data_IF_365552102561
#
_entry.id   IF_365552102561
#
_cell.length_a   1.000
_cell.length_b   1.000
_cell.length_c   1.000
_cell.angle_alpha   90.00
_cell.angle_beta   90.00
_cell.angle_gamma   90.00
#
_symmetry.space_group_name_H-M   'P 1'
#
loop_
_entity.id
_entity.type
_entity.pdbx_description
1 polymer ?
#
# COMPACT_ATOMS: atom_id res chain seq x y z
N UNK A 1 27.59 -43.44 -0.88
CA UNK A 1 26.78 -43.87 0.15
C UNK A 1 25.66 -44.36 -0.29
N UNK A 2 24.68 -45.32 0.05
CA UNK A 2 23.29 -46.04 -0.46
C UNK A 2 22.38 -45.40 0.17
N UNK A 3 21.65 -45.21 -0.53
CA UNK A 3 20.07 -44.67 0.73
C UNK A 3 19.42 -45.43 1.64
N UNK A 4 18.94 -45.11 2.69
CA UNK A 4 18.38 -45.49 3.90
C UNK A 4 16.75 -46.01 3.20
N UNK A 5 16.32 -47.26 3.78
CA UNK A 5 14.84 -47.33 2.84
C UNK A 5 14.06 -46.98 4.58
N UNK A 6 13.43 -46.69 5.00
CA UNK A 6 12.49 -46.22 5.94
C UNK A 6 11.58 -47.53 6.11
N UNK A 7 11.56 -47.79 8.06
CA UNK A 7 11.10 -49.13 8.68
C UNK A 7 9.43 -48.59 8.38
N UNK A 8 8.80 -49.06 7.59
CA UNK A 8 7.44 -49.35 8.62
C UNK A 8 7.15 -49.15 10.12
N UNK A 9 6.67 -48.45 10.78
CA UNK A 9 6.47 -48.13 12.19
C UNK A 9 5.08 -49.31 12.15
N UNK A 10 4.99 -50.48 12.62
CA UNK A 10 3.83 -51.22 13.35
C UNK A 10 3.38 -50.73 14.42
N UNK A 11 2.28 -49.83 14.02
CA UNK A 11 1.30 -49.77 14.93
C UNK A 11 0.15 -50.72 15.33
N UNK A 12 0.29 -51.37 17.02
CA UNK A 12 -0.20 -52.43 17.74
C UNK A 12 -2.16 -52.07 16.84
N UNK A 13 -2.56 -53.25 16.98
CA UNK A 13 -3.90 -53.62 16.88
C UNK A 13 -4.34 -53.70 18.28
N UNK A 14 -5.33 -53.36 18.61
CA UNK A 14 -5.95 -53.57 20.00
C UNK A 14 -7.33 -54.36 19.36
N UNK A 15 -7.86 -55.31 19.39
CA UNK A 15 -9.05 -55.89 19.49
C UNK A 15 -9.72 -56.02 20.55
N UNK A 16 -10.75 -54.91 20.50
CA UNK A 16 -11.67 -55.17 21.02
C UNK A 16 -13.08 -54.54 20.32
N UNK A 17 -14.56 -54.82 21.19
CA UNK A 17 -15.50 -55.07 20.08
C UNK A 17 -16.59 -54.10 21.23
N UNK A 18 -17.12 -53.59 19.88
CA UNK A 18 -18.80 -53.01 20.28
C UNK A 18 -19.05 -51.93 21.38
N UNK A 19 -18.85 -50.78 20.84
CA UNK A 19 -19.84 -49.51 21.02
C UNK A 19 -19.72 -48.09 21.62
N UNK A 20 -19.61 -47.04 20.51
CA UNK A 20 -19.86 -46.11 20.63
C UNK A 20 -20.56 -45.48 19.39
N UNK A 21 -21.71 -45.32 19.99
CA UNK A 21 -22.78 -44.00 19.69
C UNK A 21 -22.32 -43.09 19.30
N UNK A 22 -21.11 -42.31 19.27
CA UNK A 22 -20.80 -40.59 19.10
C UNK A 22 -19.83 -40.73 17.84
N UNK A 23 -19.68 -41.19 17.08
CA UNK A 23 -18.68 -41.11 15.90
C UNK A 23 -19.35 -40.29 14.75
N UNK A 24 -20.48 -39.27 15.15
CA UNK A 24 -20.93 -38.43 13.80
C UNK A 24 -20.17 -37.37 13.36
N UNK A 25 -19.36 -36.71 13.77
CA UNK A 25 -19.07 -35.29 13.44
C UNK A 25 -17.46 -35.42 12.94
N UNK A 26 -16.94 -36.48 12.71
CA UNK A 26 -15.30 -36.28 12.21
C UNK A 26 -15.48 -35.79 10.36
N UNK A 27 -15.55 -34.25 10.65
CA UNK A 27 -14.68 -34.13 9.01
C UNK A 27 -13.20 -34.16 8.91
N UNK A 28 -12.66 -34.93 8.30
CA UNK A 28 -12.06 -35.09 7.70
C UNK A 28 -12.03 -34.99 6.94
N UNK A 29 -10.95 -34.57 5.73
CA UNK A 29 -11.23 -33.93 4.43
C UNK A 29 -10.77 -35.45 3.88
N UNK A 30 -12.15 -35.34 2.86
CA UNK A 30 -12.97 -36.99 1.91
C UNK A 30 -12.64 -36.10 0.90
N UNK A 31 -10.86 -37.23 0.67
CA UNK A 31 -10.60 -37.65 -0.45
C UNK A 31 -11.41 -38.34 -1.47
N UNK A 32 -12.64 -38.32 -1.41
CA UNK A 32 -13.26 -39.12 -2.19
C UNK A 32 -14.21 -38.23 -2.99
N UNK A 33 -14.06 -37.19 -4.11
CA UNK A 33 -14.74 -36.66 -4.73
C UNK A 33 -14.54 -37.70 -6.38
N UNK A 34 -15.28 -38.18 -5.85
CA UNK A 34 -15.48 -39.99 -6.93
C UNK A 34 -16.76 -39.01 -7.48
N UNK A 35 -16.11 -38.47 -9.28
CA UNK A 35 -16.76 -38.91 -9.86
C UNK A 35 -18.41 -39.91 -10.34
N UNK A 36 -19.26 -39.55 -9.62
CA UNK A 36 -20.22 -39.91 -10.13
C UNK A 36 -20.91 -40.51 -11.51
N UNK A 37 -20.10 -41.44 -12.35
CA UNK A 37 -20.34 -42.25 -13.34
C UNK A 37 -21.89 -42.05 -14.10
N UNK A 38 -21.73 -41.32 -15.34
CA UNK A 38 -22.97 -40.90 -16.21
C UNK A 38 -23.95 -42.07 -16.37
N UNK A 39 -23.78 -42.86 -16.01
CA UNK A 39 -24.64 -44.15 -16.30
C UNK A 39 -25.86 -44.04 -15.11
N UNK A 40 -25.21 -44.18 -13.73
CA UNK A 40 -25.69 -44.17 -12.18
C UNK A 40 -26.68 -42.64 -11.91
N UNK A 41 -26.03 -41.23 -12.90
CA UNK A 41 -26.94 -40.18 -13.16
C UNK A 41 -28.02 -40.52 -13.85
N UNK A 42 -28.13 -41.36 -14.66
CA UNK A 42 -29.38 -41.43 -15.55
C UNK A 42 -30.02 -42.28 -15.14
N UNK A 43 -29.65 -43.42 -14.34
CA UNK A 43 -31.04 -43.79 -13.70
C UNK A 43 -31.21 -43.58 -12.53
N UNK A 44 -31.21 -42.69 -11.81
CA UNK A 44 -31.64 -41.94 -10.30
C UNK A 44 -32.28 -40.56 -11.41
N UNK A 45 -32.36 -39.97 -12.63
CA UNK A 45 -33.31 -39.29 -13.01
C UNK A 45 -34.64 -39.79 -13.74
N UNK A 46 -34.84 -41.14 -13.14
CA UNK A 46 -36.20 -41.67 -14.21
C UNK A 46 -36.62 -41.82 -12.89
N UNK A 47 -36.19 -41.76 -11.47
CA UNK A 47 -36.80 -42.81 -10.44
C UNK A 47 -37.62 -41.75 -9.73
N UNK A 48 -37.92 -40.30 -10.29
CA UNK A 48 -38.63 -39.00 -9.07
C UNK A 48 -38.65 -37.81 -10.26
N UNK A 49 -39.38 -37.39 -11.49
CA UNK A 49 -39.22 -36.57 -12.20
C UNK A 49 -39.66 -35.09 -11.26
N UNK A 50 -40.11 -35.13 -10.17
CA UNK A 50 -40.59 -33.77 -9.45
C UNK A 50 -39.38 -33.78 -8.58
N UNK A 51 -38.99 -34.12 -7.69
CA UNK A 51 -38.01 -33.96 -7.14
C UNK A 51 -36.57 -33.59 -7.71
N UNK A 52 -36.49 -33.88 -8.52
CA UNK A 52 -35.40 -33.14 -9.61
C UNK A 52 -35.89 -32.32 -10.35
N UNK A 53 -36.63 -31.95 -10.94
CA UNK A 53 -37.04 -30.49 -11.08
C UNK A 53 -37.09 -29.52 -9.87
N UNK A 54 -37.35 -29.45 -8.88
CA UNK A 54 -37.21 -29.04 -7.39
C UNK A 54 -35.93 -28.89 -7.23
N UNK A 55 -34.97 -29.47 -6.87
CA UNK A 55 -33.58 -29.80 -6.99
C UNK A 55 -32.79 -29.04 -7.92
N UNK A 56 -33.31 -29.01 -9.04
CA UNK A 56 -32.86 -28.04 -10.05
C UNK A 56 -33.19 -26.82 -9.79
N UNK A 57 -34.35 -26.23 -9.43
CA UNK A 57 -34.84 -24.70 -8.82
C UNK A 57 -34.02 -24.46 -7.44
N UNK A 58 -33.81 -24.74 -6.72
CA UNK A 58 -33.12 -24.94 -5.54
C UNK A 58 -31.27 -24.36 -5.78
N UNK A 59 -30.88 -25.29 -6.65
CA UNK A 59 -29.54 -25.27 -7.36
C UNK A 59 -29.68 -24.16 -8.10
N UNK A 60 -30.35 -23.29 -9.29
CA UNK A 60 -30.98 -22.55 -10.27
C UNK A 60 -30.45 -21.22 -8.80
N UNK A 61 -31.82 -21.20 -8.00
CA UNK A 61 -31.75 -19.95 -7.04
C UNK A 61 -30.31 -19.93 -6.43
N UNK A 62 -29.60 -21.31 -6.23
CA UNK A 62 -28.15 -21.04 -5.43
C UNK A 62 -27.46 -20.61 -6.22
N UNK A 63 -26.99 -20.40 -7.79
CA UNK A 63 -26.25 -20.23 -8.36
C UNK A 63 -26.21 -19.11 -8.70
N UNK A 64 -28.26 -18.28 -8.75
CA UNK A 64 -28.48 -16.99 -9.06
C UNK A 64 -27.78 -16.11 -7.73
N UNK A 65 -27.85 -16.16 -6.88
CA UNK A 65 -27.56 -15.67 -5.53
C UNK A 65 -25.96 -15.37 -5.45
N UNK A 66 -24.55 -16.77 -5.81
CA UNK A 66 -24.05 -16.75 -6.05
C UNK A 66 -23.10 -16.03 -7.19
N UNK A 67 -23.81 -15.81 -8.19
CA UNK A 67 -23.32 -14.74 -9.34
C UNK A 67 -23.25 -13.39 -8.78
N UNK A 68 -24.53 -13.01 -8.04
CA UNK A 68 -24.73 -11.46 -7.76
C UNK A 68 -23.70 -11.49 -6.14
N UNK A 69 -23.47 -12.60 -5.44
CA UNK A 69 -22.02 -12.28 -4.36
C UNK A 69 -21.17 -12.46 -5.53
N UNK A 70 -20.68 -12.92 -6.17
CA UNK A 70 -19.79 -12.62 -7.01
C UNK A 70 -19.34 -11.24 -7.56
N UNK A 71 -20.55 -11.06 -8.40
CA UNK A 71 -20.14 -9.35 -9.13
C UNK A 71 -20.00 -8.34 -8.09
N UNK A 72 -20.88 -8.32 -6.45
CA UNK A 72 -20.40 -7.62 -5.40
C UNK A 72 -19.20 -7.72 -4.70
N UNK A 73 -18.51 -8.83 -4.48
CA UNK A 73 -16.84 -8.97 -4.64
C UNK A 73 -16.02 -8.72 -5.36
N UNK A 74 -16.30 -9.13 -7.09
CA UNK A 74 -15.66 -8.52 -7.69
C UNK A 74 -15.80 -6.61 -7.78
N UNK A 75 -16.97 -6.20 -7.62
CA UNK A 75 -16.89 -4.89 -8.00
C UNK A 75 -16.26 -4.32 -6.35
N UNK A 76 -16.36 -5.33 -5.70
CA UNK A 76 -15.36 -4.66 -3.82
C UNK A 76 -13.91 -5.29 -4.51
N UNK A 77 -13.49 -5.78 -5.03
CA UNK A 77 -11.66 -6.20 -5.10
C UNK A 77 -10.86 -5.21 -5.86
N UNK A 78 -11.63 -4.18 -6.71
CA UNK A 78 -10.50 -3.47 -6.93
C UNK A 78 -9.44 -3.78 -8.28
N UNK A 79 -8.86 -3.12 -8.62
CA UNK A 79 -7.82 -3.18 -9.45
C UNK A 79 -6.31 -3.80 -8.76
N UNK A 80 -5.53 -4.59 -9.37
CA UNK A 80 -4.54 -5.81 -8.48
C UNK A 80 -3.22 -4.89 -8.32
N UNK A 81 -3.09 -3.95 -9.10
CA UNK A 81 -1.50 -2.84 -8.91
C UNK A 81 -2.39 -1.18 -8.39
N UNK A 82 -3.37 -0.40 -9.00
CA UNK A 82 -4.17 0.81 -8.38
C UNK A 82 -5.03 0.65 -7.35
N UNK A 83 -5.57 -0.53 -7.27
CA UNK A 83 -6.57 -0.78 -5.67
C UNK A 83 -7.64 0.24 -6.34
N UNK A 84 -8.29 0.87 -5.70
CA UNK A 84 -9.67 2.15 -5.70
C UNK A 84 -8.68 3.29 -5.33
N UNK A 85 -9.06 4.04 -6.41
CA UNK A 85 -8.74 5.52 -6.35
C UNK A 85 -9.03 6.36 -4.91
N UNK A 86 -8.26 6.76 -4.44
CA UNK A 86 -8.53 7.48 -3.15
C UNK A 86 -8.27 8.98 -3.27
N UNK A 87 -8.70 10.20 -2.52
CA UNK A 87 -8.10 11.14 -2.68
C UNK A 87 -6.57 11.45 -2.52
N UNK A 88 -6.40 10.62 -1.44
CA UNK A 88 -4.99 11.17 -0.80
C UNK A 88 -3.85 10.20 -2.23
N UNK A 89 -4.26 9.09 -3.03
CA UNK A 89 -3.04 8.86 -3.66
C UNK A 89 -3.39 9.73 -5.30
N UNK A 90 -4.74 10.48 -5.05
CA UNK A 90 -4.63 11.20 -6.75
C UNK A 90 -3.68 12.51 -5.65
N UNK A 91 -3.85 12.74 -4.93
CA UNK A 91 -2.83 13.97 -4.64
C UNK A 91 -1.58 13.99 -4.57
N UNK A 92 -1.24 12.32 -4.56
CA UNK A 92 0.39 12.22 -4.46
C UNK A 92 0.74 12.19 -6.06
N UNK A 93 -0.14 11.64 -6.73
CA UNK A 93 0.00 11.94 -8.39
C UNK A 93 0.09 13.47 -9.03
N UNK A 94 -0.88 13.88 -8.28
CA UNK A 94 -1.26 15.23 -8.82
C UNK A 94 -0.53 16.19 -8.71
N UNK A 95 0.96 16.29 -7.45
CA UNK A 95 1.53 16.83 -6.60
C UNK A 95 0.95 17.76 -5.91
N UNK A 96 -0.59 17.36 -5.52
CA UNK A 96 -1.51 18.64 -4.99
C UNK A 96 -1.60 18.20 -3.34
N UNK A 97 -2.10 19.41 -2.65
CA UNK A 97 -1.99 19.52 -1.07
C UNK A 97 -2.98 18.48 -1.28
N UNK A 98 -2.37 17.20 0.01
CA UNK A 98 -3.42 16.31 0.39
C UNK A 98 -4.53 17.06 1.35
N UNK A 99 -5.88 17.01 1.46
CA UNK A 99 -6.83 17.04 2.24
C UNK A 99 -6.46 16.55 3.60
N UNK A 100 -6.61 17.25 4.76
CA UNK A 100 -6.25 16.66 6.22
C UNK A 100 -7.84 15.84 6.57
N UNK A 101 -7.48 14.42 6.89
CA UNK A 101 -8.48 13.65 6.89
C UNK A 101 -8.77 13.64 8.19
N UNK A 102 -9.34 14.43 8.81
CA UNK A 102 -9.88 14.61 10.12
C UNK A 102 -11.20 14.26 10.56
N UNK A 103 -11.37 12.99 11.48
CA UNK A 103 -12.78 12.89 11.42
C UNK A 103 -13.89 13.20 12.38
N UNK A 104 -14.07 14.47 12.60
CA UNK A 104 -14.58 16.11 12.90
C UNK A 104 -14.58 17.18 12.10
N UNK A 105 -15.46 17.11 11.34
CA UNK A 105 -16.07 18.33 10.63
C UNK A 105 -15.07 18.85 9.09
N UNK A 106 -15.75 19.15 7.98
CA UNK A 106 -15.49 19.88 7.19
C UNK A 106 -14.78 21.09 7.75
N UNK A 107 -13.96 21.32 8.27
CA UNK A 107 -13.37 22.53 8.89
C UNK A 107 -12.37 23.15 7.87
N UNK A 108 -12.80 24.57 7.50
CA UNK A 108 -11.81 24.72 6.04
C UNK A 108 -10.23 24.52 6.12
N UNK A 109 -9.76 24.10 5.12
CA UNK A 109 -8.44 24.61 4.85
C UNK A 109 -7.14 24.99 6.31
N UNK A 110 -7.12 23.61 6.33
CA UNK A 110 -5.57 23.33 7.02
C UNK A 110 -4.77 22.38 5.92
N UNK A 111 -4.99 23.50 4.41
CA UNK A 111 -4.25 22.99 3.89
C UNK A 111 -2.47 22.93 4.33
N UNK A 112 -1.80 22.02 4.41
CA UNK A 112 -0.65 21.74 4.58
C UNK A 112 -0.34 22.09 3.55
N UNK A 113 1.29 23.63 3.95
CA UNK A 113 1.24 24.49 3.01
C UNK A 113 2.22 23.85 1.77
N UNK A 114 1.71 24.26 0.41
CA UNK A 114 2.35 23.61 -0.99
C UNK A 114 4.04 23.69 -0.34
N UNK A 115 4.28 21.93 0.20
CA UNK A 115 5.31 21.58 0.81
C UNK A 115 6.56 22.58 -0.44
N UNK A 116 7.75 23.19 -0.04
CA UNK A 116 8.50 23.38 -0.84
C UNK A 116 9.81 22.66 -1.01
N UNK A 117 10.43 22.64 -2.07
CA UNK A 117 11.49 21.66 -2.51
C UNK A 117 12.22 22.05 -1.25
N UNK A 118 13.07 21.18 -1.60
CA UNK A 118 14.81 21.20 -0.32
C UNK A 118 14.54 20.74 0.79
N UNK A 119 13.33 20.22 1.08
CA UNK A 119 12.60 19.72 2.63
C UNK A 119 13.11 21.58 3.74
N UNK A 120 12.64 22.34 3.22
CA UNK A 120 12.84 23.63 3.91
C UNK A 120 11.11 23.95 4.01
N UNK A 121 11.10 24.38 5.60
CA UNK A 121 9.62 24.95 5.92
C UNK A 121 9.50 26.22 5.26
N UNK A 122 8.33 26.89 5.41
CA UNK A 122 7.88 28.19 5.20
C UNK A 122 8.37 29.22 6.03
N UNK A 123 8.87 28.53 7.11
CA UNK A 123 8.73 29.88 8.38
C UNK A 123 10.45 29.92 8.18
N UNK A 124 11.18 28.94 8.21
CA UNK A 124 12.57 28.97 8.06
C UNK A 124 13.18 29.69 6.56
N UNK A 125 12.19 29.59 5.69
CA UNK A 125 12.45 30.10 4.39
C UNK A 125 12.36 31.57 4.63
N UNK A 126 11.47 31.98 5.73
CA UNK A 126 10.90 33.43 5.72
C UNK A 126 12.06 34.31 6.80
N UNK A 127 12.47 33.58 7.78
CA UNK A 127 13.81 33.39 9.12
C UNK A 127 15.14 33.77 7.91
N UNK A 128 15.26 33.01 6.93
CA UNK A 128 16.46 33.35 6.29
C UNK A 128 16.41 34.13 5.35
N UNK A 129 15.24 34.75 4.78
CA UNK A 129 15.12 35.72 4.15
C UNK A 129 15.31 37.29 4.61
N UNK A 130 14.77 37.39 6.00
CA UNK A 130 14.76 38.53 7.01
C UNK A 130 16.46 38.71 7.20
N UNK A 131 16.63 37.29 7.78
CA UNK A 131 18.20 37.38 8.27
C UNK A 131 19.05 37.59 7.05
N UNK A 132 18.92 37.71 5.81
CA UNK A 132 19.99 37.77 4.62
C UNK A 132 19.84 39.32 4.89
N UNK A 133 18.13 39.99 4.73
CA UNK A 133 18.19 41.10 4.74
C UNK A 133 19.13 42.11 5.60
N UNK A 134 18.74 41.53 6.87
CA UNK A 134 19.69 42.66 8.22
C UNK A 134 20.86 42.30 7.72
N UNK A 135 21.55 41.62 7.15
CA UNK A 135 23.05 41.39 6.99
C UNK A 135 23.50 42.00 6.01
N UNK A 136 22.64 42.38 4.97
CA UNK A 136 23.14 42.88 3.52
C UNK A 136 22.92 44.35 3.48
N UNK A 137 22.25 45.26 4.71
CA UNK A 137 21.93 46.31 4.66
C UNK A 137 22.97 46.93 4.49
N UNK A 138 22.65 47.99 3.18
CA UNK A 138 23.67 49.00 4.14
C UNK A 138 23.84 49.76 5.40
N UNK A 139 25.51 49.64 5.72
CA UNK A 139 25.92 50.64 6.72
C UNK A 139 26.67 51.63 6.25
N UNK A 140 26.30 53.31 7.29
CA UNK A 140 26.77 53.93 6.99
C UNK A 140 28.52 53.79 7.87
N UNK A 141 28.66 54.25 6.60
CA UNK A 141 30.01 54.06 6.96
C UNK A 141 30.88 55.37 7.81
N UNK A 142 31.14 55.28 9.02
CA UNK A 142 31.57 56.62 9.75
C UNK A 142 32.69 57.00 10.43
N UNK A 143 33.45 55.89 9.43
CA UNK A 143 34.82 56.46 9.39
C UNK A 143 35.63 57.27 8.33
N UNK A 144 34.55 57.48 7.37
CA UNK A 144 34.98 58.12 6.35
C UNK A 144 34.66 59.42 6.45
N UNK A 145 35.33 60.50 6.64
CA UNK A 145 34.91 61.89 7.02
C UNK A 145 34.17 62.61 6.11
N UNK A 146 33.05 61.81 5.11
CA UNK A 146 32.48 62.46 3.55
C UNK A 146 31.46 61.61 4.09
N UNK A 147 30.49 61.95 4.45
CA UNK A 147 28.82 60.94 4.77
C UNK A 147 28.16 61.91 3.80
N UNK A 148 28.08 60.91 3.02
CA UNK A 148 26.95 61.64 1.72
C UNK A 148 25.28 61.28 1.86
N UNK A 149 24.37 61.92 2.57
CA UNK A 149 22.98 61.06 2.95
C UNK A 149 22.17 60.78 1.83
N UNK A 150 22.65 61.65 0.47
CA UNK A 150 21.78 60.91 -0.92
C UNK A 150 22.01 59.44 -1.28
N UNK A 151 23.98 59.24 -1.16
CA UNK A 151 24.07 57.93 -1.77
C UNK A 151 23.50 57.05 -0.58
N UNK A 152 23.74 56.95 0.53
CA UNK A 152 23.53 56.22 1.17
C UNK A 152 21.72 56.11 1.02
N UNK A 153 21.01 57.07 0.82
CA UNK A 153 19.45 56.18 0.18
C UNK A 153 19.69 56.02 -1.17
N UNK A 154 19.96 56.27 -1.50
CA UNK A 154 20.46 55.82 -3.47
C UNK A 154 20.46 54.03 -3.31
N UNK A 155 21.85 53.96 -1.94
CA UNK A 155 21.94 52.17 -1.85
C UNK A 155 20.99 51.80 -0.86
N UNK A 156 20.16 52.19 -0.22
CA UNK A 156 19.51 51.54 0.56
C UNK A 156 18.45 51.21 -0.31
N UNK A 157 17.40 52.27 -0.98
CA UNK A 157 16.49 51.79 -2.73
C UNK A 157 16.96 51.01 -2.82
N UNK A 158 18.19 50.58 -3.71
CA UNK A 158 18.84 49.91 -4.44
C UNK A 158 18.71 48.62 -3.61
N UNK A 159 19.40 48.26 -2.55
CA UNK A 159 19.29 47.15 -1.85
C UNK A 159 17.62 46.75 -1.56
N UNK A 160 16.27 47.34 -1.55
CA UNK A 160 15.45 46.89 -1.11
C UNK A 160 15.03 46.15 -2.69
N UNK A 161 14.93 46.86 -3.86
CA UNK A 161 14.70 46.61 -4.86
C UNK A 161 15.53 44.96 -5.35
N UNK A 162 16.72 44.83 -4.80
CA UNK A 162 17.41 43.86 -5.36
C UNK A 162 16.94 42.67 -4.67
N UNK A 163 16.63 42.85 -2.59
CA UNK A 163 16.31 41.72 -2.31
C UNK A 163 15.68 41.44 -2.28
N UNK A 164 13.79 42.28 -3.20
CA UNK A 164 12.66 42.17 -3.55
C UNK A 164 12.86 40.87 -4.82
N UNK A 165 13.44 41.41 -5.63
CA UNK A 165 14.24 40.63 -7.02
C UNK A 165 14.44 39.01 -6.42
N UNK A 166 15.58 39.20 -5.44
CA UNK A 166 15.80 37.67 -4.71
C UNK A 166 15.10 37.07 -4.42
N UNK A 167 14.28 37.75 -3.29
CA UNK A 167 13.06 36.81 -2.70
C UNK A 167 11.73 36.26 -3.90
N UNK A 168 11.36 36.88 -4.79
CA UNK A 168 11.02 36.31 -5.60
C UNK A 168 11.69 35.04 -6.79
N UNK A 169 12.56 35.53 -6.82
CA UNK A 169 13.66 34.25 -7.72
C UNK A 169 13.86 32.81 -6.56
N UNK A 170 14.04 33.45 -5.26
CA UNK A 170 14.27 32.32 -4.10
C UNK A 170 12.89 30.99 -3.95
N UNK A 171 11.81 31.78 -4.51
CA UNK A 171 10.71 31.30 -4.04
C UNK A 171 10.29 30.55 -5.24
N UNK A 172 10.84 30.94 -6.55
CA UNK A 172 10.65 30.42 -7.74
C UNK A 172 11.53 28.87 -7.66
N UNK A 173 12.45 29.00 -7.42
CA UNK A 173 13.64 27.98 -7.30
C UNK A 173 13.14 27.03 -5.91
N UNK A 174 12.71 26.91 -5.15
CA UNK A 174 12.35 26.44 -4.25
C UNK A 174 10.33 26.15 -4.64
N UNK A 175 9.76 26.47 -5.12
CA UNK A 175 8.24 26.19 -5.93
C UNK A 175 8.60 24.63 -6.15
N UNK A 176 7.38 23.86 -5.59
CA UNK A 176 7.63 22.36 -6.15
C UNK A 176 7.01 22.09 -7.45
N UNK A 177 6.05 23.04 -7.78
CA UNK A 177 5.66 22.86 -9.43
C UNK A 177 7.14 23.05 -10.14
N UNK A 178 8.02 23.72 -9.73
CA UNK A 178 9.52 23.51 -10.52
C UNK A 178 10.48 22.18 -10.39
N UNK A 179 9.83 21.46 -9.40
CA UNK A 179 10.97 20.58 -9.02
C UNK A 179 10.91 19.03 -10.13
N UNK A 180 12.12 18.37 -9.56
CA UNK A 180 12.08 17.23 -10.32
C UNK A 180 11.38 15.98 -9.82
N UNK A 181 11.31 15.15 -10.81
CA UNK A 181 10.22 13.92 -10.18
C UNK A 181 11.24 12.96 -8.88
N UNK A 182 12.21 13.42 -8.82
CA UNK A 182 12.94 12.78 -7.61
C UNK A 182 12.57 13.48 -6.37
N UNK A 183 12.89 14.77 -6.73
CA UNK A 183 12.14 15.63 -5.39
C UNK A 183 10.65 15.42 -5.24
N UNK A 184 10.01 15.60 -6.20
CA UNK A 184 8.30 15.30 -5.89
C UNK A 184 8.27 13.71 -5.09
N UNK A 185 9.09 12.74 -5.29
CA UNK A 185 8.71 11.35 -4.58
C UNK A 185 9.54 11.77 -3.30
N UNK A 186 10.28 12.40 -3.00
CA UNK A 186 10.94 12.74 -1.68
C UNK A 186 10.04 13.40 -0.62
N UNK A 187 9.54 14.38 -1.31
CA UNK A 187 8.26 15.05 -0.68
C UNK A 187 7.14 14.02 -0.23
N UNK A 188 6.35 13.16 -1.29
CA UNK A 188 5.76 12.20 -1.15
C UNK A 188 5.94 11.47 -0.01
N UNK A 189 7.24 11.21 0.07
CA UNK A 189 7.81 10.12 0.76
C UNK A 189 7.56 10.69 2.45
N UNK A 190 7.61 12.01 2.87
CA UNK A 190 7.90 12.78 3.98
C UNK A 190 6.27 12.68 4.32
N UNK A 191 5.08 13.05 2.98
CA UNK A 191 4.04 13.29 3.56
C UNK A 191 3.36 11.97 4.04
N UNK A 192 3.57 10.75 3.10
CA UNK A 192 3.40 9.23 3.97
C UNK A 192 3.90 9.47 5.83
N UNK A 193 5.20 9.54 5.80
CA UNK A 193 5.78 9.48 7.06
C UNK A 193 4.68 10.42 7.88
N UNK A 194 4.18 11.87 7.64
CA UNK A 194 3.80 12.65 8.56
C UNK A 194 2.17 11.89 8.35
N UNK A 195 1.39 11.17 7.30
CA UNK A 195 -0.20 10.78 7.57
C UNK A 195 0.28 9.53 8.12
N UNK A 196 0.74 8.82 7.71
CA UNK A 196 0.51 7.14 8.37
C UNK A 196 2.06 6.87 9.10
N UNK A 197 2.78 7.83 9.77
CA UNK A 197 4.09 7.50 10.58
C UNK A 197 3.57 7.59 12.36
N UNK A 198 3.57 6.55 13.03
CA UNK A 198 3.09 5.98 14.21
C UNK A 198 3.25 7.14 15.22
N UNK A 199 4.84 8.02 14.71
CA UNK A 199 4.75 9.12 16.18
C UNK A 199 3.24 10.31 15.85
N UNK A 200 2.93 10.34 14.46
CA UNK A 200 1.87 10.95 15.05
C UNK A 200 0.32 10.46 15.09
N UNK A 201 0.35 9.05 14.69
CA UNK A 201 -1.12 8.41 14.71
C UNK A 201 -1.30 7.60 15.38
N UNK A 202 -0.22 7.44 16.72
CA UNK A 202 -0.67 6.71 17.93
C UNK A 202 -1.32 7.67 18.64
N UNK A 203 -1.15 8.92 18.75
CA UNK A 203 -1.66 10.04 18.82
C UNK A 203 -2.80 10.23 18.84
N UNK A 204 -2.88 10.37 17.35
CA UNK A 204 -4.71 10.61 16.97
C UNK A 204 -5.74 9.65 16.84
N UNK A 205 -4.85 8.28 16.46
CA UNK A 205 -6.04 7.03 16.84
C UNK A 205 -6.06 6.65 17.70
N UNK A 206 -7.69 6.18 18.27
CA UNK A 206 -7.65 5.54 19.02
C UNK A 206 -7.12 4.40 18.69
N UNK A 207 -6.32 3.70 20.56
CA UNK A 207 -5.71 2.50 20.50
C UNK A 207 -6.30 1.32 19.90
N UNK A 208 -5.37 0.55 19.05
CA UNK A 208 -5.47 -0.21 18.72
C UNK A 208 -6.48 -2.07 19.42
N UNK A 209 -8.16 -1.91 19.22
CA UNK A 209 -8.45 -3.15 19.99
C UNK A 209 -7.40 -4.14 19.91
N UNK A 210 -7.43 -4.37 21.56
CA UNK A 210 -6.90 -5.43 22.36
C UNK A 210 -7.32 -6.57 21.43
N UNK A 211 -6.37 -7.51 20.42
CA UNK A 211 -7.00 -8.90 20.34
C UNK A 211 -6.21 -9.86 21.49
N UNK A 212 -6.66 -10.99 21.91
CA UNK A 212 -6.17 -12.05 22.48
C UNK A 212 -4.76 -11.58 22.88
N UNK A 213 -4.41 -11.27 24.32
CA UNK A 213 -3.25 -11.12 24.74
C UNK A 213 -2.31 -12.75 25.06
N UNK A 214 -0.90 -12.16 24.14
CA UNK A 214 -0.08 -13.52 24.04
C UNK A 214 0.63 -12.99 25.32
N UNK A 215 0.64 -13.55 26.34
CA UNK A 215 1.75 -13.36 27.70
C UNK A 215 2.93 -12.84 27.86
N UNK A 216 3.36 -13.23 25.82
CA UNK A 216 4.68 -12.84 26.05
C UNK A 216 5.54 -11.90 25.68
N UNK A 217 5.45 -11.09 25.33
CA UNK A 217 5.59 -9.44 24.73
C UNK A 217 6.18 -8.58 25.86
N UNK A 218 7.12 -8.82 25.59
CA UNK A 218 8.02 -7.40 26.74
C UNK A 218 7.58 -6.15 26.14
N UNK A 219 7.25 -5.21 26.14
CA UNK A 219 7.60 -3.88 25.99
C UNK A 219 8.59 -3.29 26.34
N UNK A 220 9.45 -3.21 25.03
CA UNK A 220 10.96 -2.29 25.36
C UNK A 220 10.47 -0.75 24.75
N UNK A 221 11.19 0.48 25.65
CA UNK A 221 10.71 1.52 25.80
C UNK A 221 11.43 2.02 23.90
N UNK A 222 10.50 2.87 23.08
CA UNK A 222 11.30 3.39 22.03
C UNK A 222 12.38 4.46 22.41
N UNK A 223 13.29 4.30 21.80
CA UNK A 223 14.69 5.83 22.24
C UNK A 223 14.96 6.18 21.03
N UNK A 224 14.27 5.91 20.08
CA UNK A 224 14.64 6.12 18.11
C UNK A 224 14.02 5.96 17.14
N UNK A 225 13.35 7.06 16.23
CA UNK A 225 12.05 7.40 15.66
C UNK A 225 12.13 6.37 14.35
N UNK A 226 11.35 5.37 14.71
CA UNK A 226 11.41 4.16 14.08
C UNK A 226 11.05 4.42 12.17
N UNK A 227 11.77 5.15 11.38
CA UNK A 227 11.62 5.30 9.70
C UNK A 227 11.13 3.67 9.50
N UNK A 228 11.56 2.68 10.07
CA UNK A 228 10.75 1.20 8.99
C UNK A 228 10.07 0.33 9.74
N UNK A 229 8.32 1.14 9.77
CA UNK A 229 7.69 -0.03 10.88
C UNK A 229 7.30 -0.90 9.60
N UNK A 230 8.24 -2.19 9.20
CA UNK A 230 7.97 -2.90 8.60
C UNK A 230 6.40 -3.95 8.88
N UNK A 231 5.20 -4.03 8.67
CA UNK A 231 4.08 -4.64 8.22
C UNK A 231 4.66 -6.03 8.39
N UNK A 232 4.99 -6.80 9.59
CA UNK A 232 5.26 -8.42 9.50
C UNK A 232 4.26 -8.95 9.13
N UNK A 233 3.62 -8.67 7.92
CA UNK A 233 2.82 -10.01 7.41
C UNK A 233 3.17 -11.23 8.10
N UNK A 234 2.79 -11.77 8.33
CA UNK A 234 2.99 -13.25 9.27
C UNK A 234 2.10 -13.99 7.94
N UNK A 235 3.16 -15.24 7.41
CA UNK A 235 2.66 -16.28 6.72
C UNK A 235 2.34 -16.33 5.35
N UNK A 236 3.69 -17.08 4.46
CA UNK A 236 3.52 -18.57 3.60
C UNK A 236 4.98 -18.69 3.29
N UNK A 237 4.67 -20.15 3.62
CA UNK A 237 6.05 -20.74 3.10
C UNK A 237 6.26 -21.12 1.31
N UNK A 238 7.48 -20.77 1.24
CA UNK A 238 7.93 -20.94 0.24
C UNK A 238 7.38 -22.36 -0.86
N UNK A 239 6.34 -21.79 -1.72
CA UNK A 239 6.35 -22.68 -2.39
C UNK A 239 7.29 -22.47 -4.30
N UNK A 240 8.09 -23.64 -4.30
CA UNK A 240 9.23 -23.09 -5.55
C UNK A 240 8.66 -23.23 -6.74
N UNK A 241 8.27 -22.52 -7.82
CA UNK A 241 7.56 -22.13 -8.75
C UNK A 241 8.26 -23.14 -9.68
N UNK A 242 8.55 -24.36 -10.28
CA UNK A 242 9.16 -25.00 -11.16
C UNK A 242 9.23 -24.02 -12.42
N UNK A 243 9.90 -23.86 -13.10
CA UNK A 243 9.88 -23.33 -14.83
C UNK A 243 9.96 -24.47 -15.32
N UNK A 244 9.09 -24.06 -16.12
CA UNK A 244 9.28 -25.09 -17.22
C UNK A 244 9.73 -24.41 -18.48
N UNK A 245 11.03 -24.64 -19.17
CA UNK A 245 11.79 -24.26 -20.56
C UNK A 245 10.80 -24.56 -21.13
N UNK A 246 10.42 -23.32 -22.63
CA UNK A 246 9.77 -23.49 -23.51
C UNK A 246 11.11 -23.73 -24.93
N UNK A 247 11.21 -24.02 -25.16
CA UNK A 247 12.43 -24.02 -26.39
C UNK A 247 11.65 -23.99 -27.87
N UNK A 248 11.75 -22.63 -28.76
CA UNK A 248 11.56 -22.80 -29.85
C UNK A 248 12.37 -23.05 -30.81
N UNK A 249 11.39 -23.91 -32.04
CA UNK A 249 12.00 -23.89 -33.09
C UNK A 249 13.26 -25.03 -33.56
N UNK A 250 12.70 -25.86 -34.50
CA UNK A 250 13.36 -26.63 -35.34
C UNK A 250 12.39 -27.04 -36.55
N UNK A 251 13.34 -26.26 -37.41
CA UNK A 251 12.90 -25.88 -39.05
C UNK A 251 13.36 -27.40 -39.53
N UNK A 252 12.74 -28.00 -40.30
CA UNK A 252 13.41 -28.74 -41.73
C UNK A 252 12.74 -28.99 -42.76
N UNK A 253 12.27 -28.36 -43.57
CA UNK A 253 12.83 -29.08 -45.59
C UNK A 253 11.53 -29.96 -45.66
N UNK A 254 10.46 -29.30 -46.60
CA UNK A 254 10.43 -29.54 -48.04
C UNK A 254 10.34 -30.68 -48.85
N UNK A 255 9.35 -30.71 -49.52
CA UNK A 255 8.71 -31.16 -50.76
C UNK A 255 7.70 -31.41 -51.13
N UNK A 256 7.04 -30.50 -52.32
CA UNK A 256 7.23 -30.83 -53.62
C UNK A 256 7.29 -31.36 -54.08
N UNK A 257 6.20 -32.13 -54.73
CA UNK A 257 5.39 -33.06 -55.66
C UNK A 257 4.18 -32.58 -56.10
N UNK A 258 4.43 -32.35 -57.10
CA UNK A 258 2.76 -32.15 -57.96
C UNK A 258 2.40 -33.71 -58.79
N UNK A 259 0.75 -34.16 -58.11
CA UNK A 259 0.28 -34.91 -59.63
C UNK A 259 -1.04 -34.78 -59.00
#
# INVERSE_FOLDING_TARGET
>A
MPPRIPIPSCSRSLNGPLCSWFSGLALGPSIYSRSASSKKKRSKKHHDPFALALARQRKAANVSRQQVLQEEREAALGDSVRGKPTPFTEALLNGQVIPRITPAEPSENTSQSPGLNYFVSEDELNATLERSEKLSRPVADTKSGSFDPQKLEDETQKHLDKHKTAQEAVKRIMDLSNASSKERKLVNIQRCIETFGRHNTDTALAPKPTGAANPSASQLPLSQPPCWSRYRLVGSSDRDFNYKDSDPGKESRKDVTQR
#
